data_IF_157771441072
#
_entry.id   IF_157771441072
#
_cell.length_a   1.000
_cell.length_b   1.000
_cell.length_c   1.000
_cell.angle_alpha   90.00
_cell.angle_beta   90.00
_cell.angle_gamma   90.00
#
_symmetry.space_group_name_H-M   'P 1'
#
loop_
_entity.id
_entity.type
_entity.pdbx_description
1 polymer ?
#
# COMPACT_ATOMS: atom_id res chain seq x y z
N UNK A 1 1.97 3.47 20.27
CA UNK A 1 3.05 2.10 20.18
C UNK A 1 4.10 2.39 19.85
N UNK A 2 4.84 2.98 19.83
CA UNK A 2 6.24 3.19 19.04
C UNK A 2 7.84 2.98 20.04
N UNK A 3 8.33 3.19 18.71
CA UNK A 3 9.82 2.72 18.76
C UNK A 3 10.25 1.22 19.72
N UNK A 4 9.37 0.49 19.27
CA UNK A 4 9.35 -0.62 19.80
C UNK A 4 10.61 -1.76 18.85
N UNK A 5 11.54 -2.93 19.67
CA UNK A 5 11.52 -4.06 18.64
C UNK A 5 10.80 -5.29 19.28
N UNK A 6 10.43 -5.86 18.16
CA UNK A 6 9.32 -6.98 18.15
C UNK A 6 10.12 -8.40 17.31
N UNK A 7 10.51 -9.45 17.88
CA UNK A 7 11.17 -10.45 17.26
C UNK A 7 10.71 -12.05 17.77
N UNK A 8 11.56 -12.68 16.77
CA UNK A 8 11.11 -14.26 17.51
C UNK A 8 10.07 -15.29 17.90
N UNK A 9 8.98 -14.69 17.03
CA UNK A 9 7.81 -14.87 17.32
C UNK A 9 6.86 -15.39 16.11
N UNK A 10 7.68 -16.81 15.72
CA UNK A 10 7.58 -16.93 14.33
C UNK A 10 7.03 -18.50 14.34
N UNK A 11 6.45 -19.12 15.25
CA UNK A 11 6.21 -20.22 15.82
C UNK A 11 4.66 -20.94 14.55
N UNK A 12 4.21 -19.83 14.38
CA UNK A 12 3.10 -20.15 14.05
C UNK A 12 2.33 -18.71 13.34
N UNK A 13 1.50 -18.44 12.09
CA UNK A 13 1.20 -17.34 11.35
C UNK A 13 0.42 -16.65 12.37
N UNK A 14 -0.57 -16.95 13.49
CA UNK A 14 -1.26 -16.37 13.98
C UNK A 14 -0.67 -15.90 15.13
N UNK A 15 0.54 -15.53 15.40
CA UNK A 15 1.40 -14.97 16.56
C UNK A 15 1.20 -13.79 15.70
N UNK A 16 1.16 -12.40 16.16
CA UNK A 16 0.73 -11.37 15.64
C UNK A 16 1.75 -10.83 16.67
N UNK A 17 2.75 -9.98 15.71
CA UNK A 17 3.39 -8.46 16.72
C UNK A 17 2.80 -7.37 17.20
N UNK A 18 1.78 -6.76 16.09
CA UNK A 18 0.94 -5.74 17.00
C UNK A 18 -0.33 -6.64 16.36
N UNK A 19 -1.64 -6.32 17.39
CA UNK A 19 -3.23 -6.71 17.12
C UNK A 19 -4.26 -5.71 17.80
N UNK A 20 -5.23 -5.61 17.33
CA UNK A 20 -6.56 -4.94 17.96
C UNK A 20 -7.20 -5.95 17.64
N UNK A 21 -7.96 -5.95 19.06
CA UNK A 21 -9.39 -7.60 19.05
C UNK A 21 -10.81 -6.56 19.46
N UNK A 22 -10.64 -5.50 19.75
CA UNK A 22 -11.69 -4.75 19.64
C UNK A 22 -11.51 -3.63 19.36
N UNK A 23 -12.90 -2.51 18.91
CA UNK A 23 -12.88 -1.51 18.09
C UNK A 23 -11.64 -0.06 18.67
N UNK A 24 -10.96 0.18 17.61
CA UNK A 24 -9.50 0.85 17.78
C UNK A 24 -9.61 2.22 16.90
N UNK A 25 -9.43 3.22 17.64
CA UNK A 25 -9.57 4.44 16.84
C UNK A 25 -8.57 5.42 17.47
N UNK A 26 -7.88 6.33 16.54
CA UNK A 26 -6.72 7.29 16.59
C UNK A 26 -5.18 6.67 17.14
N UNK A 27 -5.30 5.65 16.84
CA UNK A 27 -3.94 4.83 17.31
C UNK A 27 -2.89 5.28 16.52
N UNK A 28 -1.78 5.62 17.02
CA UNK A 28 -0.82 6.29 16.45
C UNK A 28 0.44 4.70 16.28
N UNK A 29 1.00 4.13 15.35
CA UNK A 29 1.80 3.00 15.67
C UNK A 29 2.97 3.43 14.35
N UNK A 30 3.97 3.66 15.48
CA UNK A 30 5.16 3.86 14.25
C UNK A 30 6.63 4.22 15.23
N UNK A 31 7.48 3.55 14.26
CA UNK A 31 9.01 3.23 14.33
C UNK A 31 9.56 2.39 14.59
N UNK A 32 8.07 0.95 14.55
CA UNK A 32 8.62 -0.15 15.22
C UNK A 32 9.88 -0.79 14.73
N UNK A 33 10.39 -1.94 14.80
CA UNK A 33 10.97 -3.00 14.13
C UNK A 33 10.05 -3.77 14.18
N UNK A 34 9.79 -4.72 13.51
CA UNK A 34 8.84 -6.37 13.79
C UNK A 34 9.52 -7.00 12.90
N UNK A 35 10.10 -7.99 13.24
CA UNK A 35 11.07 -9.01 12.41
C UNK A 35 10.99 -10.59 12.84
N UNK A 36 10.69 -11.34 12.04
CA UNK A 36 10.90 -12.83 12.28
C UNK A 36 9.31 -13.28 13.19
N UNK A 37 7.89 -12.59 12.84
CA UNK A 37 7.38 -13.02 13.38
C UNK A 37 6.14 -13.65 12.53
N UNK A 38 5.23 -14.45 13.29
CA UNK A 38 3.86 -15.10 12.30
C UNK A 38 3.20 -13.81 11.91
N UNK A 39 2.38 -12.60 12.32
CA UNK A 39 2.31 -11.68 11.27
C UNK A 39 2.64 -10.61 11.80
N UNK A 40 3.03 -9.49 11.62
CA UNK A 40 3.55 -8.25 11.70
C UNK A 40 2.08 -7.28 12.95
N UNK A 41 1.48 -6.73 12.14
CA UNK A 41 0.12 -5.98 12.11
C UNK A 41 -0.94 -7.26 11.89
N UNK A 42 -1.79 -6.97 13.01
CA UNK A 42 -3.42 -7.68 12.87
C UNK A 42 -4.09 -6.56 13.47
N UNK A 43 -4.93 -6.06 12.90
CA UNK A 43 -5.53 -4.69 13.04
C UNK A 43 -7.33 -5.21 12.81
N UNK A 44 -7.86 -5.44 13.58
CA UNK A 44 -9.44 -5.17 13.61
C UNK A 44 -9.46 -6.87 13.67
N UNK A 45 -11.08 -6.91 13.79
CA UNK A 45 -11.34 -8.45 14.16
C UNK A 45 -11.57 -9.29 12.92
N UNK A 46 -11.93 -10.74 12.54
CA UNK A 46 -12.20 -10.95 11.45
C UNK A 46 -13.53 -11.04 10.96
N UNK A 47 -14.35 -10.75 11.90
CA UNK A 47 -16.07 -10.52 11.36
C UNK A 47 -16.48 -9.17 11.43
N UNK A 48 -15.56 -8.35 11.35
CA UNK A 48 -15.74 -6.76 10.65
C UNK A 48 -15.81 -6.15 12.28
N UNK A 49 -16.32 -6.43 13.21
CA UNK A 49 -17.24 -6.01 14.47
C UNK A 49 -16.28 -5.24 15.52
N UNK A 50 -14.94 -5.27 15.34
CA UNK A 50 -14.15 -4.70 15.52
C UNK A 50 -12.71 -3.70 14.56
N UNK A 51 -13.61 -2.44 14.13
CA UNK A 51 -12.89 -1.80 13.45
C UNK A 51 -11.76 -0.78 14.25
N UNK A 52 -10.74 -0.90 12.71
CA UNK A 52 -9.75 -0.06 13.26
C UNK A 52 -9.76 1.18 12.52
N UNK A 53 -9.59 2.53 13.00
CA UNK A 53 -10.29 4.04 12.35
C UNK A 53 -9.30 5.35 12.74
N UNK A 54 -9.20 5.85 11.35
CA UNK A 54 -8.57 7.09 11.39
C UNK A 54 -7.11 7.03 12.31
N UNK A 55 -6.52 5.22 12.23
CA UNK A 55 -5.12 5.21 12.72
C UNK A 55 -3.76 6.03 11.74
N UNK A 56 -2.43 6.14 12.57
CA UNK A 56 -1.52 6.54 12.30
C UNK A 56 -0.12 5.42 12.06
N UNK A 57 -0.18 4.70 11.08
CA UNK A 57 0.68 3.58 10.85
C UNK A 57 2.00 4.29 10.15
N UNK A 58 3.32 4.65 10.87
CA UNK A 58 4.84 5.16 10.43
C UNK A 58 6.04 4.42 10.44
N UNK A 59 6.73 4.72 9.54
CA UNK A 59 8.10 4.54 10.19
C UNK A 59 8.57 3.00 10.45
N UNK A 60 7.66 1.88 10.57
CA UNK A 60 8.13 1.39 10.97
C UNK A 60 8.83 -0.13 9.75
N UNK A 61 9.35 -0.73 10.21
CA UNK A 61 9.92 -1.89 9.25
C UNK A 61 9.81 -3.05 9.75
N UNK A 62 8.73 -3.52 8.96
CA UNK A 62 7.95 -4.85 8.78
C UNK A 62 8.28 -6.24 8.27
N UNK A 63 9.31 -6.93 8.72
CA UNK A 63 9.90 -8.09 7.73
C UNK A 63 9.80 -9.22 8.01
N UNK A 64 10.08 -10.28 6.87
CA UNK A 64 10.40 -11.80 7.00
C UNK A 64 8.94 -12.13 8.06
N UNK A 65 7.95 -11.75 7.93
CA UNK A 65 6.55 -12.45 8.54
C UNK A 65 6.23 -14.09 7.77
N UNK A 66 5.50 -14.51 8.55
CA UNK A 66 5.11 -15.91 7.88
C UNK A 66 3.41 -15.56 7.21
N UNK A 67 2.97 -14.50 7.90
CA UNK A 67 1.60 -14.24 7.36
C UNK A 67 2.08 -12.61 6.89
N UNK A 68 1.05 -12.11 6.98
CA UNK A 68 1.08 -10.50 6.67
C UNK A 68 2.21 -9.88 7.42
N UNK A 69 2.94 -8.96 6.48
CA UNK A 69 3.73 -7.65 7.37
C UNK A 69 2.64 -6.72 7.96
N UNK A 70 1.52 -6.39 7.21
CA UNK A 70 0.07 -5.86 7.72
C UNK A 70 -1.27 -6.29 7.13
N UNK A 71 -1.93 -6.94 7.93
CA UNK A 71 -3.56 -6.74 7.76
C UNK A 71 -4.37 -5.76 8.57
N UNK A 72 -5.21 -4.69 7.99
CA UNK A 72 -6.51 -4.49 7.99
C UNK A 72 -7.86 -4.48 7.91
N UNK A 73 -8.40 -5.46 8.77
CA UNK A 73 -9.43 -5.96 8.61
C UNK A 73 -10.50 -5.64 7.55
N UNK A 74 -11.42 -5.94 7.23
CA UNK A 74 -13.01 -5.56 6.59
C UNK A 74 -13.59 -5.09 7.95
N UNK A 75 -14.40 -4.24 7.50
CA UNK A 75 -14.87 -3.28 8.77
C UNK A 75 -16.64 -3.25 8.61
N UNK A 76 -17.35 -3.48 9.55
CA UNK A 76 -19.16 -3.85 9.56
C UNK A 76 -19.05 -1.94 10.38
N UNK A 77 -20.71 -2.09 10.53
CA UNK A 77 -21.00 -1.12 10.83
C UNK A 77 -20.54 -0.37 12.22
N UNK A 78 -19.80 0.92 12.24
CA UNK A 78 -19.32 1.54 13.31
C UNK A 78 -19.91 1.01 14.79
N UNK A 79 -19.54 0.29 15.99
CA UNK A 79 -19.83 0.73 16.75
C UNK A 79 -20.54 2.17 17.40
N UNK A 80 -21.38 2.46 18.19
CA UNK A 80 -21.69 3.38 18.92
C UNK A 80 -20.62 4.05 20.53
N UNK A 81 -19.80 4.34 19.83
CA UNK A 81 -18.69 4.32 21.59
C UNK A 81 -18.34 5.96 21.73
N UNK A 82 -18.19 6.21 22.66
CA UNK A 82 -17.78 7.61 23.06
C UNK A 82 -16.17 8.11 22.51
N UNK A 83 -16.25 9.25 22.05
CA UNK A 83 -15.29 9.37 21.43
C UNK A 83 -14.74 8.92 19.94
N UNK A 84 -15.28 7.85 19.22
CA UNK A 84 -14.98 7.51 17.91
C UNK A 84 -15.79 8.32 17.01
N UNK A 85 -14.78 8.39 16.10
CA UNK A 85 -15.47 9.28 14.94
C UNK A 85 -16.68 8.70 14.35
N UNK A 86 -17.27 9.68 14.09
CA UNK A 86 -18.69 9.27 13.38
C UNK A 86 -18.86 9.78 11.75
N UNK A 87 -18.05 11.00 10.83
CA UNK A 87 -17.39 10.83 10.44
C UNK A 87 -16.63 10.54 9.35
N UNK A 88 -16.20 11.08 8.26
CA UNK A 88 -15.09 10.12 7.52
C UNK A 88 -14.17 10.24 7.83
N UNK A 89 -13.10 9.45 8.18
CA UNK A 89 -11.62 9.48 8.91
C UNK A 89 -10.83 8.90 7.68
N UNK A 90 -9.64 9.11 8.05
CA UNK A 90 -8.33 8.78 6.70
C UNK A 90 -7.67 7.86 7.84
N UNK A 91 -7.63 6.52 7.27
CA UNK A 91 -6.17 5.79 7.77
C UNK A 91 -4.83 6.13 7.34
N UNK A 92 -3.86 6.75 7.57
CA UNK A 92 -2.62 6.96 6.91
C UNK A 92 -1.51 5.42 7.23
N UNK A 93 -1.19 5.12 6.11
CA UNK A 93 0.28 4.28 6.11
C UNK A 93 1.24 4.80 5.55
N UNK A 94 2.18 5.22 6.10
CA UNK A 94 3.01 6.12 5.60
C UNK A 94 4.87 5.65 6.17
N UNK A 95 5.86 6.02 4.94
CA UNK A 95 7.26 5.78 5.21
C UNK A 95 7.80 4.52 5.74
N UNK A 96 6.60 3.42 5.72
CA UNK A 96 7.29 1.91 6.20
C UNK A 96 7.97 1.38 5.08
N UNK A 97 8.80 0.52 5.56
CA UNK A 97 8.87 -0.92 4.89
C UNK A 97 8.56 -2.04 5.25
N UNK A 98 8.24 -2.61 4.29
CA UNK A 98 7.20 -4.07 4.18
C UNK A 98 8.42 -5.19 3.63
N UNK A 99 8.78 -5.96 4.12
CA UNK A 99 9.49 -7.55 3.10
C UNK A 99 9.32 -8.46 3.47
N UNK A 100 9.27 -9.60 2.80
CA UNK A 100 9.08 -10.85 2.82
C UNK A 100 9.73 -11.64 2.02
N UNK A 101 11.45 -11.27 1.93
CA UNK A 101 12.46 -11.61 1.22
C UNK A 101 12.61 -13.17 1.09
N UNK A 102 12.73 -13.38 2.35
CA UNK A 102 12.88 -14.65 3.45
C UNK A 102 12.27 -15.01 4.09
N UNK A 103 11.04 -14.73 4.27
CA UNK A 103 9.73 -14.94 5.07
C UNK A 103 9.07 -15.51 4.33
N UNK A 104 7.74 -15.61 4.85
CA UNK A 104 6.37 -16.14 3.79
C UNK A 104 5.73 -17.52 4.19
N UNK A 105 4.50 -18.04 4.59
CA UNK A 105 4.06 -19.05 4.27
C UNK A 105 4.09 -18.97 2.78
N UNK A 106 3.84 -20.82 2.71
CA UNK A 106 3.51 -21.00 1.24
C UNK A 106 2.16 -21.80 1.28
N UNK A 107 1.65 -21.48 0.05
CA UNK A 107 0.59 -22.93 -0.50
C UNK A 107 -0.61 -21.76 0.73
N UNK A 108 -1.74 -22.70 0.80
CA UNK A 108 -3.17 -21.82 1.04
C UNK A 108 -2.50 -20.62 2.71
N UNK A 109 -1.67 -20.86 2.95
CA UNK A 109 -1.18 -19.86 3.91
C UNK A 109 -0.15 -18.71 3.29
N UNK A 110 -0.09 -18.85 2.30
CA UNK A 110 0.85 -17.49 1.48
C UNK A 110 -0.36 -16.31 1.64
N UNK A 111 0.26 -15.29 1.77
CA UNK A 111 -0.16 -14.07 2.32
C UNK A 111 0.69 -13.04 1.38
N UNK A 112 -0.08 -11.40 1.02
CA UNK A 112 0.54 -10.56 0.78
C UNK A 112 1.48 -10.09 1.52
N UNK A 113 2.29 -8.80 1.55
CA UNK A 113 2.86 -8.27 2.81
C UNK A 113 1.45 -6.92 3.37
N UNK A 114 0.76 -6.31 2.58
CA UNK A 114 -0.07 -6.01 3.10
C UNK A 114 -1.51 -6.12 2.39
N UNK A 115 -2.72 -6.41 3.50
CA UNK A 115 -3.64 -6.40 2.77
C UNK A 115 -4.65 -5.32 3.55
N UNK A 116 -5.35 -4.54 3.45
CA UNK A 116 -6.42 -3.48 3.52
C UNK A 116 -8.09 -3.64 3.41
N UNK A 117 -8.72 -4.62 4.16
CA UNK A 117 -10.63 -4.64 4.02
C UNK A 117 -10.93 -3.43 3.70
N UNK A 118 -12.54 -3.87 3.32
CA UNK A 118 -13.59 -2.68 2.92
C UNK A 118 -13.86 -1.94 4.76
N UNK A 119 -14.59 -0.78 3.88
CA UNK A 119 -15.21 -0.13 5.11
C UNK A 119 -16.45 -0.50 5.08
N UNK A 120 -17.26 -0.17 6.12
CA UNK A 120 -18.92 -0.25 6.02
C UNK A 120 -19.58 0.22 4.81
N UNK A 121 -20.76 -0.37 4.48
CA UNK A 121 -21.54 -0.14 3.10
C UNK A 121 -21.97 1.45 3.53
N UNK A 122 -22.71 1.43 5.00
CA UNK A 122 -23.34 2.41 5.01
C UNK A 122 -23.21 3.18 5.98
N UNK A 123 -23.92 4.30 6.51
CA UNK A 123 -23.44 5.02 7.71
C UNK A 123 -21.90 5.67 8.01
N UNK A 124 -21.85 5.71 9.73
CA UNK A 124 -20.53 6.22 9.91
C UNK A 124 -19.48 4.94 9.39
N UNK A 125 -18.15 5.90 8.45
CA UNK A 125 -17.18 5.18 8.45
C UNK A 125 -17.12 4.87 6.53
N UNK A 126 -18.81 5.02 5.96
CA UNK A 126 -18.48 4.18 4.47
C UNK A 126 -18.03 5.02 3.72
N UNK A 127 -17.52 6.63 4.05
CA UNK A 127 -16.38 7.32 2.77
C UNK A 127 -15.13 7.15 3.56
N UNK A 128 -14.71 6.44 4.60
CA UNK A 128 -13.48 6.40 5.04
C UNK A 128 -12.53 6.22 3.81
N UNK A 129 -11.50 6.79 4.27
CA UNK A 129 -10.37 6.56 3.14
C UNK A 129 -8.85 5.29 3.83
N UNK A 130 -8.01 4.87 2.98
CA UNK A 130 -6.80 4.58 3.73
C UNK A 130 -6.12 5.51 2.57
N UNK A 131 -5.37 6.66 3.16
CA UNK A 131 -3.96 6.81 2.20
C UNK A 131 -2.47 6.29 3.09
N UNK A 132 -1.90 5.54 1.58
CA UNK A 132 -1.00 4.63 1.54
C UNK A 132 -0.11 5.41 0.97
N UNK A 133 0.91 5.73 1.86
CA UNK A 133 2.07 6.98 1.15
C UNK A 133 3.65 6.74 0.99
N UNK A 134 4.31 7.21 0.45
CA UNK A 134 6.08 7.04 0.64
C UNK A 134 6.69 5.63 0.91
N UNK A 135 5.79 4.49 1.13
CA UNK A 135 6.15 3.24 1.80
C UNK A 135 7.20 2.43 0.71
N UNK A 136 8.07 1.61 1.46
CA UNK A 136 8.55 0.37 0.51
C UNK A 136 7.77 -0.85 0.70
N UNK A 137 7.60 -1.23 -0.10
CA UNK A 137 7.38 -3.01 -0.53
C UNK A 137 8.20 -3.45 -1.73
N UNK A 138 8.80 -4.60 -0.75
CA UNK A 138 10.04 -5.21 -1.00
C UNK A 138 10.15 -6.79 -0.83
N UNK A 139 9.84 -7.52 -1.84
CA UNK A 139 9.59 -9.12 -2.11
C UNK A 139 8.88 -9.69 -1.17
N UNK A 140 8.15 -10.03 -1.91
CA UNK A 140 7.10 -11.25 -1.56
C UNK A 140 7.29 -12.94 -2.55
N UNK A 141 7.97 -13.90 -1.96
CA UNK A 141 8.37 -14.92 -2.88
C UNK A 141 6.65 -15.56 -2.88
N UNK A 142 6.09 -15.78 -2.39
CA UNK A 142 4.74 -16.63 -1.83
C UNK A 142 3.80 -16.23 -2.69
N UNK A 143 3.53 -14.72 -2.60
CA UNK A 143 2.35 -13.74 -2.95
C UNK A 143 2.78 -12.33 -3.59
N UNK A 144 1.54 -11.88 -3.58
CA UNK A 144 2.03 -10.41 -4.06
C UNK A 144 2.24 -9.26 -2.90
N UNK A 145 2.44 -7.97 -3.13
CA UNK A 145 3.53 -7.37 -2.44
C UNK A 145 1.93 -6.53 -1.69
N UNK A 146 0.98 -6.21 -2.37
CA UNK A 146 -0.20 -5.26 -1.82
C UNK A 146 -1.43 -6.36 -2.27
N UNK A 147 -1.98 -5.90 -1.51
CA UNK A 147 -4.70 -6.60 -1.75
C UNK A 147 -5.00 -5.27 -1.22
N UNK A 148 -5.81 -4.85 -1.60
CA UNK A 148 -6.99 -3.41 -1.84
C UNK A 148 -7.99 -3.52 -1.96
N UNK A 149 -8.98 -3.55 -1.18
CA UNK A 149 -10.16 -3.09 -0.76
C UNK A 149 -11.18 -1.99 -0.29
N UNK A 150 -11.82 -1.56 -0.52
CA UNK A 150 -13.27 -0.68 -0.53
C UNK A 150 -12.31 0.56 -1.15
N UNK A 151 -11.98 1.45 -0.21
CA UNK A 151 -11.55 3.04 -0.84
C UNK A 151 -10.08 3.53 -0.42
N UNK A 152 -9.21 3.25 -1.46
CA UNK A 152 -7.76 3.37 -1.08
C UNK A 152 -6.89 4.07 -2.02
N UNK A 153 -5.93 4.67 -1.51
CA UNK A 153 -5.03 6.29 -2.17
C UNK A 153 -3.86 4.81 -2.11
N UNK A 154 -3.07 4.59 -3.07
CA UNK A 154 -1.69 4.25 -3.14
C UNK A 154 -0.67 5.57 -4.06
N UNK A 155 0.20 6.55 -3.37
CA UNK A 155 0.57 7.67 -3.39
C UNK A 155 2.39 7.48 -3.29
N UNK A 156 3.17 7.48 -4.54
CA UNK A 156 4.18 7.55 -4.12
C UNK A 156 5.11 6.59 -3.52
N UNK A 157 4.44 5.38 -3.33
CA UNK A 157 5.12 4.32 -2.97
C UNK A 157 5.48 3.35 -4.25
N UNK A 158 6.98 2.74 -3.22
CA UNK A 158 7.98 1.73 -4.17
C UNK A 158 7.41 0.67 -4.16
N UNK A 159 7.11 -0.23 -4.92
CA UNK A 159 6.84 -1.93 -4.49
C UNK A 159 7.69 -2.28 -5.59
N UNK A 160 8.12 -3.02 -5.83
CA UNK A 160 9.49 -4.13 -6.08
C UNK A 160 9.38 -5.83 -5.82
N UNK A 161 9.12 -6.35 -6.63
CA UNK A 161 8.79 -7.94 -6.59
C UNK A 161 9.55 -8.84 -7.83
N UNK A 162 10.65 -9.27 -7.67
CA UNK A 162 11.67 -9.91 -8.37
C UNK A 162 10.98 -11.30 -8.98
N UNK A 163 10.17 -11.32 -8.01
CA UNK A 163 9.75 -13.21 -7.66
C UNK A 163 7.79 -13.58 -7.54
N UNK A 164 7.15 -12.05 -8.04
CA UNK A 164 5.79 -12.89 -7.97
C UNK A 164 5.19 -11.17 -8.61
N UNK A 165 3.64 -11.01 -7.99
CA UNK A 165 2.92 -9.96 -8.90
C UNK A 165 3.09 -8.49 -7.22
N UNK A 166 2.86 -7.57 -8.17
CA UNK A 166 3.30 -6.03 -7.12
C UNK A 166 1.72 -5.78 -6.64
N UNK A 167 1.05 -5.12 -7.43
CA UNK A 167 -0.77 -4.23 -6.38
C UNK A 167 -1.45 -5.56 -7.45
N UNK A 168 -2.37 -5.90 -6.14
CA UNK A 168 -3.70 -5.95 -6.66
C UNK A 168 -4.93 -5.51 -6.13
N UNK A 169 -6.19 -4.55 -6.58
CA UNK A 169 -7.06 -4.39 -6.06
C UNK A 169 -8.36 -5.52 -6.75
N UNK A 170 -9.30 -6.16 -5.81
CA UNK A 170 -9.92 -7.18 -6.03
C UNK A 170 -10.96 -6.97 -4.58
N UNK A 171 -12.09 -7.76 -5.23
CA UNK A 171 -13.46 -8.48 -4.28
C UNK A 171 -12.63 -9.49 -3.32
N UNK A 172 -13.11 -9.49 -1.66
CA UNK A 172 -12.50 -10.14 -1.02
C UNK A 172 -13.52 -10.44 -0.04
N UNK A 173 -14.33 -9.19 0.62
CA UNK A 173 -15.57 -9.53 1.30
C UNK A 173 -16.81 -8.12 0.54
N UNK A 174 -15.81 -7.59 0.24
CA UNK A 174 -17.00 -6.77 -0.97
C UNK A 174 -16.04 -6.19 -1.91
N UNK A 175 -16.46 -4.94 -2.86
CA UNK A 175 -15.81 -4.72 -3.96
C UNK A 175 -14.61 -3.93 -3.90
N UNK A 176 -13.91 -3.02 -4.71
CA UNK A 176 -13.12 -2.04 -4.51
C UNK A 176 -14.14 -0.94 -4.98
N UNK A 177 -14.34 0.12 -4.48
CA UNK A 177 -15.06 1.64 -4.84
C UNK A 177 -14.65 2.46 -4.80
N UNK A 178 -13.30 3.12 -4.62
CA UNK A 178 -12.57 4.31 -4.71
C UNK A 178 -10.71 3.49 -4.82
N UNK A 179 -10.58 4.10 -6.36
CA UNK A 179 -8.91 3.18 -6.12
C UNK A 179 -8.05 4.23 -7.24
N UNK A 180 -7.16 5.20 -6.59
CA UNK A 180 -6.18 5.96 -7.11
C UNK A 180 -5.40 5.35 -6.63
N UNK A 181 -4.04 4.93 -7.83
CA UNK A 181 -2.40 4.47 -8.17
C UNK A 181 -2.44 5.69 -8.84
N UNK A 182 -1.70 6.86 -7.97
CA UNK A 182 -0.80 7.92 -8.50
C UNK A 182 0.46 8.19 -8.17
N UNK A 183 1.64 8.25 -9.02
CA UNK A 183 3.34 8.26 -8.85
C UNK A 183 3.96 6.93 -8.11
N UNK A 184 3.31 6.20 -8.22
CA UNK A 184 4.03 5.19 -7.70
C UNK A 184 4.95 4.16 -8.94
N UNK A 185 5.98 3.39 -7.90
CA UNK A 185 6.66 3.19 -8.88
C UNK A 185 6.90 1.40 -8.88
N UNK A 186 6.18 0.54 -9.67
CA UNK A 186 5.72 -0.99 -9.79
C UNK A 186 6.58 -1.97 -10.50
N UNK A 187 7.39 -2.42 -9.70
CA UNK A 187 8.39 -3.44 -10.57
C UNK A 187 8.02 -4.41 -10.26
N UNK A 188 7.39 -5.38 -11.30
CA UNK A 188 7.08 -6.83 -10.72
C UNK A 188 7.46 -8.01 -11.84
N UNK A 189 7.98 -8.86 -11.16
CA UNK A 189 7.78 -10.34 -12.37
C UNK A 189 7.00 -10.64 -13.26
N UNK A 190 5.81 -10.66 -12.56
CA UNK A 190 4.30 -10.91 -13.02
C UNK A 190 3.93 -9.86 -13.23
N UNK A 191 2.62 -9.77 -12.87
CA UNK A 191 1.65 -8.42 -12.96
C UNK A 191 1.86 -7.11 -12.08
N UNK A 192 2.20 -5.92 -12.70
CA UNK A 192 2.45 -4.68 -11.94
C UNK A 192 1.65 -4.31 -11.09
N UNK A 193 0.04 -4.12 -11.62
CA UNK A 193 -1.25 -3.89 -11.56
C UNK A 193 -2.19 -4.16 -11.69
N UNK A 194 -3.17 -4.99 -11.21
CA UNK A 194 -4.50 -4.88 -11.16
C UNK A 194 -5.72 -4.45 -10.56
N UNK A 195 -6.62 -3.99 -11.03
CA UNK A 195 -7.88 -3.43 -10.87
C UNK A 195 -8.99 -4.76 -11.02
N UNK A 196 -9.56 -4.82 -10.89
CA UNK A 196 -10.82 -6.22 -10.67
C UNK A 196 -12.23 -5.91 -9.31
N UNK A 197 -13.34 -6.00 -10.26
CA UNK A 197 -14.44 -6.01 -9.28
C UNK A 197 -14.93 -4.84 -9.33
N UNK A 198 -14.70 -3.75 -9.87
CA UNK A 198 -15.43 -2.68 -9.46
C UNK A 198 -16.78 -2.18 -9.95
N UNK A 199 -17.25 -1.69 -9.43
CA UNK A 199 -18.72 -1.13 -9.73
C UNK A 199 -18.84 -0.80 -10.85
N UNK A 200 -19.61 -1.13 -11.47
CA UNK A 200 -20.53 -0.28 -13.47
C UNK A 200 -20.09 1.13 -13.54
N UNK A 201 -20.10 1.76 -14.06
CA UNK A 201 -19.61 3.42 -14.30
C UNK A 201 -18.39 3.67 -13.18
N UNK A 202 -17.58 2.82 -12.23
CA UNK A 202 -16.86 3.46 -11.43
C UNK A 202 -15.88 2.99 -12.25
N UNK A 203 -14.56 3.80 -12.65
CA UNK A 203 -13.14 3.28 -13.18
C UNK A 203 -11.61 4.23 -11.87
N UNK A 204 -10.85 2.83 -12.34
CA UNK A 204 -9.97 3.61 -11.16
C UNK A 204 -8.97 4.67 -12.06
N UNK A 205 -8.20 5.65 -10.91
CA UNK A 205 -7.58 7.09 -11.39
C UNK A 205 -6.01 6.29 -11.58
N UNK A 206 -5.74 6.04 -12.31
CA UNK A 206 -4.59 5.10 -12.60
C UNK A 206 -3.61 6.05 -13.44
N UNK A 207 -2.37 6.81 -13.07
CA UNK A 207 -1.66 7.68 -12.95
C UNK A 207 -0.43 8.39 -12.74
N UNK A 208 0.47 8.76 -14.09
CA UNK A 208 1.80 9.24 -12.95
C UNK A 208 2.86 8.32 -12.74
N UNK A 209 1.98 6.77 -13.16
CA UNK A 209 2.98 6.16 -12.52
C UNK A 209 3.72 5.08 -13.26
N UNK A 210 5.10 4.18 -12.91
CA UNK A 210 5.84 3.68 -13.37
C UNK A 210 5.38 2.19 -13.47
N UNK A 211 5.02 1.29 -14.43
CA UNK A 211 4.50 0.08 -14.37
C UNK A 211 5.36 -0.84 -15.02
N UNK A 212 6.14 -1.66 -14.25
CA UNK A 212 7.10 -2.73 -15.46
C UNK A 212 6.66 -4.04 -14.93
N UNK A 213 6.44 -4.95 -15.72
CA UNK A 213 6.18 -6.01 -15.68
C UNK A 213 6.91 -7.28 -16.59
N UNK A 214 7.49 -8.30 -16.52
CA UNK A 214 7.58 -9.35 -17.63
C UNK A 214 6.79 -9.30 -19.10
N UNK A 215 5.57 -9.15 -18.58
CA UNK A 215 4.48 -8.71 -19.85
C UNK A 215 3.87 -7.26 -19.51
N UNK A 216 4.66 -6.02 -20.31
CA UNK A 216 4.03 -5.07 -20.19
C UNK A 216 2.39 -4.88 -20.18
N UNK A 217 1.35 -3.87 -19.46
CA UNK A 217 0.11 -3.96 -19.19
C UNK A 217 -0.33 -2.92 -20.23
N UNK A 218 -0.78 -3.35 -21.43
CA UNK A 218 -1.03 -2.23 -22.28
C UNK A 218 -2.63 -1.51 -21.90
N UNK A 219 -3.54 -1.81 -20.79
CA UNK A 219 -4.45 -1.35 -20.08
C UNK A 219 -4.36 -0.43 -19.28
N UNK A 220 -3.18 0.23 -19.06
CA UNK A 220 -2.58 1.29 -18.39
C UNK A 220 -1.81 2.18 -19.38
N UNK A 221 -1.30 2.09 -20.69
CA UNK A 221 -1.59 2.88 -21.78
C UNK A 221 -1.91 4.05 -22.01
N UNK A 222 -2.16 4.73 -21.03
CA UNK A 222 -2.97 6.01 -21.34
C UNK A 222 -2.67 7.63 -21.53
N UNK A 223 -1.13 7.08 -21.76
CA UNK A 223 -0.10 8.66 -21.86
C UNK A 223 0.33 9.24 -20.34
N UNK A 224 -0.18 8.52 -19.45
CA UNK A 224 -0.08 9.13 -17.78
C UNK A 224 0.57 8.64 -17.30
N UNK A 225 0.31 7.39 -17.82
CA UNK A 225 1.63 6.39 -16.97
C UNK A 225 3.16 5.89 -17.99
N UNK A 226 4.04 5.66 -17.41
CA UNK A 226 5.20 4.72 -18.23
C UNK A 226 5.15 3.49 -17.88
N UNK A 227 4.66 2.51 -19.08
CA UNK A 227 4.51 0.90 -19.02
C UNK A 227 5.17 0.36 -19.80
N UNK A 228 5.55 -0.79 -19.20
CA UNK A 228 7.13 -1.17 -20.21
C UNK A 228 7.36 -2.72 -19.43
N UNK A 229 8.58 -2.96 -19.57
CA UNK A 229 8.81 -4.31 -19.79
C UNK A 229 9.87 -4.32 -18.49
N UNK A 230 9.88 -5.69 -17.56
CA UNK A 230 10.35 -5.11 -16.18
C UNK A 230 12.17 -5.09 -16.34
N UNK A 231 12.54 -5.69 -17.34
CA UNK A 231 14.15 -5.46 -18.07
C UNK A 231 15.16 -3.86 -18.39
N UNK A 232 13.48 -3.38 -18.26
CA UNK A 232 13.78 -1.65 -18.48
C UNK A 232 13.99 -0.94 -17.28
N UNK A 233 14.20 -1.92 -16.26
CA UNK A 233 14.14 -1.02 -14.94
C UNK A 233 15.92 -0.81 -14.76
N UNK A 234 16.85 -1.07 -14.93
CA UNK A 234 18.37 -0.92 -14.92
C UNK A 234 18.56 0.46 -15.74
N UNK A 235 17.90 0.46 -16.85
CA UNK A 235 18.20 1.98 -17.55
C UNK A 235 17.48 2.60 -17.13
N UNK A 236 16.11 2.48 -16.45
CA UNK A 236 15.27 3.88 -16.14
C UNK A 236 15.52 4.23 -14.66
N UNK A 237 16.25 3.21 -13.65
CA UNK A 237 16.42 3.64 -12.24
C UNK A 237 18.05 3.32 -11.98
N UNK A 238 18.70 4.04 -11.07
CA UNK A 238 19.80 4.25 -10.23
C UNK A 238 20.35 2.65 -9.95
N UNK A 239 19.52 1.75 -8.64
CA UNK A 239 19.70 0.95 -8.22
C UNK A 239 18.54 -0.42 -8.11
N UNK A 240 17.96 -0.55 -8.79
CA UNK A 240 16.66 -1.29 -9.31
C UNK A 240 16.97 -2.86 -8.57
N UNK A 241 18.02 -3.20 -8.56
CA UNK A 241 18.80 -4.87 -8.48
C UNK A 241 18.89 -5.00 -7.14
N UNK A 242 19.57 -3.50 -6.44
CA UNK A 242 20.12 -3.94 -5.19
C UNK A 242 18.83 -4.45 -4.02
N UNK A 243 19.55 -5.09 -2.79
CA UNK A 243 19.00 -5.37 -1.91
C UNK A 243 18.58 -4.24 -1.18
N UNK A 244 17.60 -4.46 -0.04
CA UNK A 244 16.48 -3.78 0.52
C UNK A 244 17.41 -2.92 1.08
N UNK A 245 18.34 -2.34 1.72
CA UNK A 245 19.99 -1.66 2.14
C UNK A 245 19.52 -0.79 1.09
N UNK A 246 20.26 -1.21 -0.23
CA UNK A 246 20.93 -0.84 -0.90
C UNK A 246 19.88 -0.23 -2.15
N UNK A 247 18.78 -0.30 -2.14
CA UNK A 247 17.97 -0.06 -3.44
C UNK A 247 17.43 1.32 -3.43
N UNK A 248 17.59 1.37 -4.68
CA UNK A 248 17.47 3.13 -5.30
C UNK A 248 16.61 2.87 -6.33
N UNK A 249 15.39 3.61 -6.30
CA UNK A 249 14.07 3.82 -6.98
C UNK A 249 14.61 5.15 -8.09
N UNK A 250 14.99 5.88 -7.47
CA UNK A 250 15.68 7.27 -8.40
C UNK A 250 15.60 6.96 -10.21
N UNK A 251 15.20 7.64 -10.90
CA UNK A 251 15.09 7.85 -12.01
C UNK A 251 16.40 8.08 -12.66
N UNK A 252 17.26 7.50 -13.43
CA UNK A 252 18.45 8.08 -14.18
C UNK A 252 18.04 9.57 -15.32
N UNK A 253 18.99 10.30 -14.90
CA UNK A 253 18.47 11.65 -15.62
C UNK A 253 17.73 11.60 -17.13
N UNK A 254 16.87 12.08 -17.00
CA UNK A 254 16.31 12.10 -18.56
C UNK A 254 15.46 10.76 -18.65
N UNK A 255 15.28 9.69 -18.39
CA UNK A 255 14.61 8.73 -18.65
C UNK A 255 13.12 8.53 -18.33
N UNK A 256 12.82 9.16 -17.73
CA UNK A 256 10.99 9.60 -16.65
C UNK A 256 11.46 10.77 -16.68
N UNK A 257 9.72 11.49 -17.27
CA UNK A 257 8.78 12.45 -17.16
C UNK A 257 7.72 12.62 -17.02
N UNK A 258 7.86 13.72 -15.69
CA UNK A 258 6.26 13.38 -15.72
C UNK A 258 5.13 13.93 -16.56
N UNK A 259 4.35 13.68 -16.44
CA UNK A 259 3.06 14.24 -17.44
C UNK A 259 2.64 15.50 -16.88
N UNK A 260 2.48 16.96 -17.67
CA UNK A 260 2.69 18.37 -17.88
C UNK A 260 1.37 18.11 -16.96
N UNK A 261 0.25 17.82 -17.62
CA UNK A 261 -0.97 17.73 -16.91
C UNK A 261 -1.20 16.76 -16.03
N UNK A 262 -1.89 16.33 -14.91
CA UNK A 262 -2.26 15.19 -13.94
C UNK A 262 -3.32 16.16 -13.28
N UNK A 263 -4.29 15.68 -13.64
CA UNK A 263 -5.62 16.38 -13.14
C UNK A 263 -6.19 15.17 -11.75
N UNK A 264 -6.01 15.40 -10.66
CA UNK A 264 -6.07 14.64 -9.52
C UNK A 264 -7.59 14.82 -9.15
N UNK A 265 -8.43 13.58 -9.02
CA UNK A 265 -9.58 13.23 -8.43
C UNK A 265 -10.20 14.48 -7.24
N UNK A 266 -11.33 15.13 -7.39
CA UNK A 266 -11.34 16.02 -5.99
C UNK A 266 -11.52 15.05 -4.80
N UNK A 267 -12.24 14.18 -4.82
CA UNK A 267 -12.35 13.04 -3.63
C UNK A 267 -11.44 12.81 -2.90
N UNK A 268 -10.02 12.89 -3.96
CA UNK A 268 -8.88 12.29 -3.21
C UNK A 268 -8.21 12.90 -1.77
N UNK A 269 -8.12 12.60 -1.10
CA UNK A 269 -7.91 13.09 0.79
C UNK A 269 -6.91 14.14 0.71
N UNK A 270 -6.14 14.56 -0.91
CA UNK A 270 -4.94 15.20 -0.68
C UNK A 270 -5.06 16.36 -1.61
N UNK A 271 -6.39 16.18 -2.69
CA UNK A 271 -6.58 16.63 -4.08
C UNK A 271 -6.02 18.40 -3.61
N UNK A 272 -6.20 18.95 -2.62
CA UNK A 272 -6.08 20.12 -2.70
C UNK A 272 -4.45 20.76 -2.22
N UNK A 273 -3.59 19.74 -2.01
CA UNK A 273 -2.41 19.55 -1.54
C UNK A 273 -1.68 19.66 -2.40
N UNK A 274 -1.82 18.55 -3.47
CA UNK A 274 -1.26 18.96 -4.60
C UNK A 274 -1.04 19.93 -5.97
N UNK A 275 -2.62 20.11 -5.84
CA UNK A 275 -2.61 21.14 -7.17
C UNK A 275 -1.75 22.73 -6.92
N UNK A 276 -1.52 22.74 -5.11
CA UNK A 276 -0.90 24.02 -4.45
C UNK A 276 0.68 23.83 -4.85
N UNK A 277 1.22 22.14 -4.49
CA UNK A 277 2.79 21.99 -4.74
C UNK A 277 3.22 22.14 -6.03
N UNK A 278 2.76 23.43 -7.16
CA UNK A 278 3.74 23.81 -7.87
C UNK A 278 4.23 24.89 -8.00
N UNK A 279 4.28 25.55 -6.55
CA UNK A 279 5.21 26.73 -6.20
C UNK A 279 5.62 26.65 -4.62
N UNK A 280 6.73 25.90 -4.42
CA UNK A 280 7.79 26.56 -3.91
C UNK A 280 8.18 25.69 -2.52
N UNK A 281 8.49 24.34 -2.97
CA UNK A 281 9.42 23.59 -1.54
C UNK A 281 10.73 22.61 -2.27
N UNK A 282 12.14 22.94 -2.52
CA UNK A 282 12.40 21.97 -2.99
C UNK A 282 13.39 21.11 -2.08
N UNK A 283 12.93 20.85 -0.41
CA UNK A 283 13.80 20.43 0.32
C UNK A 283 13.22 19.58 1.46
N UNK A 284 11.69 18.95 1.55
CA UNK A 284 11.32 18.10 2.24
C UNK A 284 10.55 16.94 1.76
N UNK A 285 11.32 16.09 1.70
CA UNK A 285 11.41 14.52 1.75
C UNK A 285 10.54 13.72 -0.14
N UNK A 286 11.56 14.06 -0.84
CA UNK A 286 11.35 13.29 -2.20
C UNK A 286 11.06 11.31 -2.19
N UNK A 287 10.36 10.76 -3.00
CA UNK A 287 10.69 9.66 -3.91
C UNK A 287 9.22 9.35 -4.28
N UNK A 288 9.27 8.74 -5.67
CA UNK A 288 8.50 7.96 -6.72
C UNK A 288 8.72 8.83 -8.06
N UNK A 289 7.90 7.97 -8.89
CA UNK A 289 8.16 7.68 -10.71
C UNK A 289 8.89 8.53 -11.56
N UNK A 290 8.86 9.96 -10.84
CA UNK A 290 9.44 10.81 -11.81
C UNK A 290 10.35 11.64 -11.21
N UNK A 291 11.63 11.62 -10.08
CA UNK A 291 12.21 12.42 -9.51
C UNK A 291 13.63 12.24 -9.96
N UNK A 292 14.93 12.82 -9.84
CA UNK A 292 15.95 12.48 -9.77
C UNK A 292 17.11 11.80 -8.58
#
# INVERSE_FOLDING_TARGET
MENLTITGFDAAQGFNGIATRVPAWNWVIRNNRIKDVGTGMYLGNPDGSAPFVNGLIEGNRIEETLGYNLQIKHQAPRPVLEGMPQGPSVTVIRDNVFSKLTGGGEGERARPNVLVGHFPLQGPGAEDYYLIEHNLFFQNPTERLFQGEGRVALHNNRFVNWLGDGVIFMAHNDVPRAVDVIHNTILARGTALTVSGMPEGVSPQVAGNVLLSMRPQPEWENGLNHVGRLAEAETLFRAPLADLEAIDLRPRAGQLRMPETLEIAPHWPRARRLSQQRAGDAAARRFGAYWP
#
